data_IF_318834418821
#
_entry.id   IF_318834418821
#
_cell.length_a   1.000
_cell.length_b   1.000
_cell.length_c   1.000
_cell.angle_alpha   90.00
_cell.angle_beta   90.00
_cell.angle_gamma   90.00
#
_symmetry.space_group_name_H-M   'P 1'
#
loop_
_entity.id
_entity.type
_entity.pdbx_description
1 polymer ?
#
# COMPACT_ATOMS: atom_id res chain seq x y z
N UNK A 1 -11.30 3.95 -2.18
CA UNK A 1 -10.91 3.99 -0.96
C UNK A 1 -9.93 2.99 -0.92
N UNK A 2 -10.44 1.70 -0.95
CA UNK A 2 -9.97 0.30 -0.73
C UNK A 2 -8.95 -0.09 -1.39
N UNK A 3 -9.03 -0.38 -2.86
CA UNK A 3 -7.66 -0.03 -3.96
C UNK A 3 -6.57 1.27 -3.25
N UNK A 4 -6.92 2.07 -3.26
CA UNK A 4 -5.85 3.32 -2.38
C UNK A 4 -5.13 2.38 -1.11
N UNK A 5 -5.65 2.41 0.09
CA UNK A 5 -5.25 1.50 1.19
C UNK A 5 -4.25 0.29 1.16
N UNK A 6 -4.40 -0.28 -0.56
CA UNK A 6 -4.03 -1.80 -0.90
C UNK A 6 -2.57 -1.20 -1.34
N UNK A 7 -3.15 -0.07 -2.23
CA UNK A 7 -2.17 0.49 -2.95
C UNK A 7 -0.50 0.65 -2.02
N UNK A 8 -0.77 1.84 -0.95
CA UNK A 8 0.10 2.41 -0.24
C UNK A 8 0.17 1.19 0.77
N UNK A 9 -0.08 -0.34 1.59
CA UNK A 9 0.17 -0.86 2.03
C UNK A 9 1.62 -1.92 1.14
N UNK A 10 1.23 -2.13 -0.68
CA UNK A 10 1.81 -2.86 -1.36
C UNK A 10 3.06 -1.90 -1.40
N UNK A 11 2.93 -0.60 -1.71
CA UNK A 11 4.09 0.09 -1.87
C UNK A 11 4.69 0.44 -0.35
N UNK A 12 4.82 0.07 0.40
CA UNK A 12 5.37 0.30 2.02
C UNK A 12 5.60 1.53 2.50
N UNK A 13 3.71 2.19 2.09
CA UNK A 13 3.97 3.84 2.25
C UNK A 13 3.45 4.18 3.82
N UNK A 14 4.52 4.17 4.95
CA UNK A 14 4.45 4.69 6.04
C UNK A 14 3.77 5.58 6.68
N UNK A 15 4.36 6.67 5.78
CA UNK A 15 3.31 8.26 6.12
C UNK A 15 1.92 8.14 5.61
N UNK A 16 1.38 7.32 4.99
CA UNK A 16 -0.04 7.22 4.34
C UNK A 16 -1.36 7.35 5.43
N UNK A 17 -1.35 8.61 6.12
CA UNK A 17 -2.06 9.08 7.07
C UNK A 17 -3.26 10.34 6.48
N UNK A 18 -4.26 10.53 7.62
CA UNK A 18 -5.49 10.59 6.75
C UNK A 18 -5.57 12.01 6.06
N UNK A 19 -4.25 13.19 6.29
CA UNK A 19 -4.01 14.18 5.57
C UNK A 19 -3.86 14.24 4.25
N UNK A 20 -3.51 12.79 3.49
CA UNK A 20 -2.89 12.41 2.44
C UNK A 20 -4.17 11.72 1.54
N UNK A 21 -5.68 11.99 2.21
CA UNK A 21 -6.89 11.77 1.56
C UNK A 21 -7.40 12.54 1.72
N UNK A 22 -7.49 13.41 0.23
CA UNK A 22 -8.47 14.62 -0.18
C UNK A 22 -9.72 14.48 -0.85
N UNK A 23 -10.19 15.02 -0.25
CA UNK A 23 -11.92 15.05 -1.19
C UNK A 23 -12.24 16.40 -2.32
N UNK A 24 -12.00 16.29 -3.29
CA UNK A 24 -12.78 17.38 -4.35
C UNK A 24 -14.62 17.06 -4.09
N UNK A 25 -14.84 18.54 -4.06
CA UNK A 25 -15.75 19.31 -4.03
C UNK A 25 -16.10 19.42 -4.98
N UNK A 26 -17.43 19.21 -5.95
CA UNK A 26 -17.92 20.04 -7.13
C UNK A 26 -18.88 21.01 -6.71
N UNK A 27 -19.37 20.58 -5.53
CA UNK A 27 -20.37 21.45 -5.34
C UNK A 27 -20.82 20.48 -3.63
N UNK A 28 -21.17 21.16 -2.38
CA UNK A 28 -20.95 20.98 -1.45
C UNK A 28 -21.87 19.49 -1.12
N UNK A 29 -22.50 18.93 -1.84
CA UNK A 29 -23.32 17.97 -1.08
C UNK A 29 -22.68 16.70 -2.45
N UNK A 30 -21.69 16.77 -3.08
CA UNK A 30 -21.42 15.92 -3.90
C UNK A 30 -20.05 15.92 -3.93
N UNK A 31 -18.96 15.39 -2.73
CA UNK A 31 -17.68 14.88 -2.40
C UNK A 31 -17.38 13.53 -3.33
N UNK A 32 -16.08 13.83 -3.99
CA UNK A 32 -15.83 12.44 -4.14
C UNK A 32 -13.98 12.48 -4.18
N UNK A 33 -13.49 11.62 -4.00
CA UNK A 33 -12.24 11.45 -3.79
C UNK A 33 -10.88 12.01 -4.74
N UNK A 34 -10.13 12.68 -4.14
CA UNK A 34 -9.47 13.85 -5.19
C UNK A 34 -8.29 12.58 -5.83
N UNK A 35 -8.09 12.85 -6.93
CA UNK A 35 -6.61 12.42 -7.40
C UNK A 35 -5.29 12.00 -6.37
N UNK A 36 -4.96 11.01 -6.29
CA UNK A 36 -3.81 10.38 -5.76
C UNK A 36 -2.85 11.15 -5.41
N UNK A 37 -2.32 11.80 -4.18
CA UNK A 37 -1.02 11.91 -3.70
C UNK A 37 -0.11 11.76 -2.88
N UNK A 38 1.18 12.12 -2.63
CA UNK A 38 2.17 11.52 -1.85
C UNK A 38 1.96 9.77 -1.53
N UNK A 39 2.51 9.58 -2.36
CA UNK A 39 2.35 8.09 -2.97
C UNK A 39 3.86 7.81 -2.52
N UNK A 40 4.27 7.05 -2.30
CA UNK A 40 5.88 6.68 -1.86
C UNK A 40 6.47 5.56 -1.16
N UNK A 41 7.31 4.65 -1.17
CA UNK A 41 7.63 3.93 -0.82
C UNK A 41 9.08 4.43 0.41
N UNK A 42 8.35 4.64 1.77
CA UNK A 42 8.86 5.56 3.01
C UNK A 42 9.92 4.61 3.71
N UNK A 43 9.56 2.92 3.56
CA UNK A 43 10.90 2.09 4.04
C UNK A 43 12.17 2.15 3.43
N UNK A 44 12.61 2.82 2.40
CA UNK A 44 13.60 3.09 1.69
C UNK A 44 14.70 3.65 2.25
N UNK A 45 14.27 4.66 3.56
CA UNK A 45 14.46 5.45 4.74
C UNK A 45 14.06 5.17 5.92
N UNK A 46 12.74 4.61 6.18
CA UNK A 46 12.49 4.38 7.54
C UNK A 46 12.11 2.71 7.58
N UNK A 47 13.45 1.81 7.70
CA UNK A 47 13.10 0.30 7.55
C UNK A 47 12.63 -0.58 8.55
N UNK A 48 11.87 0.27 9.75
CA UNK A 48 11.06 -0.44 10.83
C UNK A 48 9.66 0.45 10.81
N UNK A 49 9.30 1.17 9.97
CA UNK A 49 8.60 2.24 9.63
C UNK A 49 7.05 0.87 9.67
N UNK A 50 5.84 1.21 10.38
CA UNK A 50 4.65 0.83 10.04
C UNK A 50 3.69 1.57 9.62
N UNK A 51 2.40 0.95 8.83
CA UNK A 51 1.46 2.18 8.24
C UNK A 51 0.68 3.11 9.07
N UNK A 52 0.57 4.49 8.92
CA UNK A 52 -0.01 5.38 9.63
C UNK A 52 -1.28 5.46 9.89
N UNK A 53 -2.10 4.54 9.24
CA UNK A 53 -3.57 4.13 8.84
C UNK A 53 -3.52 2.54 9.54
N UNK A 54 -3.02 2.25 10.47
CA UNK A 54 -3.80 0.66 11.36
C UNK A 54 -4.79 0.17 11.00
N UNK A 55 -5.29 -0.58 10.07
CA UNK A 55 -6.48 -0.82 9.95
C UNK A 55 -7.20 -1.70 11.37
N UNK A 56 -6.84 -2.13 12.15
CA UNK A 56 -6.96 -2.69 13.44
C UNK A 56 -5.43 -3.33 14.19
N UNK A 57 -5.91 -2.78 15.66
CA UNK A 57 -4.80 -3.40 16.50
C UNK A 57 -5.43 -4.96 16.65
N UNK A 58 -4.99 -5.64 15.69
CA UNK A 58 -5.56 -6.97 15.87
C UNK A 58 -4.38 -7.50 16.65
N UNK A 59 -3.60 -6.98 17.57
CA UNK A 59 -2.49 -7.46 18.76
C UNK A 59 -3.26 -6.85 20.17
N UNK A 60 -3.66 -8.13 21.15
CA UNK A 60 -3.77 -7.06 22.41
C UNK A 60 -2.37 -6.45 22.87
N UNK A 61 -1.44 -6.55 22.55
CA UNK A 61 0.05 -5.62 22.76
C UNK A 61 -0.12 -4.19 21.80
N UNK A 62 -0.68 -4.08 21.09
CA UNK A 62 -1.17 -2.99 20.24
C UNK A 62 -0.65 -2.92 19.41
N UNK A 63 0.49 -3.81 18.17
CA UNK A 63 1.56 -3.79 17.55
C UNK A 63 0.95 -3.23 16.52
N UNK A 64 1.46 -2.19 15.29
CA UNK A 64 0.89 -1.55 14.06
C UNK A 64 1.86 -2.50 13.07
N UNK A 65 0.95 -2.91 12.29
CA UNK A 65 1.59 -4.28 11.32
C UNK A 65 1.04 -3.27 10.03
N UNK A 66 1.80 -3.56 8.68
CA UNK A 66 1.82 -4.24 7.48
C UNK A 66 0.61 -5.19 7.16
N UNK A 67 -0.58 -4.91 6.35
CA UNK A 67 -1.82 -5.57 5.98
C UNK A 67 -1.77 -7.10 5.69
N UNK A 68 -1.74 -8.23 6.65
CA UNK A 68 -1.37 -9.11 6.03
C UNK A 68 -3.10 -9.93 5.43
N UNK A 69 -3.13 -11.23 4.74
CA UNK A 69 -4.28 -11.26 4.01
C UNK A 69 -5.91 -11.20 4.97
N UNK A 70 -5.89 -11.26 6.17
CA UNK A 70 -6.41 -11.99 7.07
C UNK A 70 -7.31 -10.51 6.91
N UNK A 71 -6.36 -8.90 7.56
CA UNK A 71 -6.34 -7.92 7.84
C UNK A 71 -7.42 -6.89 6.58
N UNK A 72 -6.72 -7.51 4.97
CA UNK A 72 -7.23 -7.04 4.26
C UNK A 72 -8.79 -7.91 3.91
N UNK A 73 -9.19 -8.56 4.13
CA UNK A 73 -10.44 -9.46 4.11
C UNK A 73 -11.48 -9.31 5.09
N UNK A 74 -11.15 -8.83 6.09
CA UNK A 74 -11.31 -8.18 7.09
C UNK A 74 -11.65 -6.36 6.53
N UNK A 75 -11.10 -5.89 6.42
CA UNK A 75 -11.60 -4.46 5.90
C UNK A 75 -12.28 -4.64 4.55
N UNK A 76 -11.82 -5.14 3.70
CA UNK A 76 -13.19 -5.33 2.49
C UNK A 76 -14.61 -5.94 3.34
N UNK A 77 -14.77 -6.76 3.98
CA UNK A 77 -16.08 -6.90 5.12
C UNK A 77 -16.25 -5.79 5.78
N UNK A 78 -15.42 -4.39 6.38
CA UNK A 78 -16.03 -3.16 6.81
C UNK A 78 -16.18 -2.30 5.92
N UNK A 79 -15.51 -2.76 4.97
CA UNK A 79 -15.97 -1.55 3.51
C UNK A 79 -16.89 -1.90 2.68
N UNK A 80 -17.73 -2.69 3.18
CA UNK A 80 -18.86 -3.65 2.21
C UNK A 80 -18.72 -3.74 1.23
N UNK A 81 -16.75 -4.64 0.63
CA UNK A 81 -16.64 -4.03 -0.52
C UNK A 81 -16.61 -6.03 -0.84
N UNK A 82 -18.02 -6.97 -0.49
CA UNK A 82 -18.38 -8.05 -0.63
C UNK A 82 -17.68 -8.72 -1.85
N UNK A 83 -18.00 -8.49 -2.88
CA UNK A 83 -17.63 -8.68 -4.15
C UNK A 83 -16.30 -8.51 -4.63
N UNK A 84 -15.42 -8.05 -3.71
CA UNK A 84 -13.74 -7.64 -4.57
C UNK A 84 -12.80 -9.16 -4.30
N UNK A 85 -12.19 -9.39 -5.14
CA UNK A 85 -11.27 -10.58 -5.16
C UNK A 85 -10.08 -9.90 -4.33
N UNK A 86 -9.94 -10.07 -3.18
CA UNK A 86 -8.46 -9.41 -2.47
C UNK A 86 -7.77 -9.92 -2.64
N UNK A 87 -7.36 -10.84 -3.08
CA UNK A 87 -5.98 -11.53 -3.70
C UNK A 87 -5.79 -10.79 -4.98
N UNK A 88 -6.66 -10.89 -5.86
CA UNK A 88 -6.24 -10.61 -7.34
C UNK A 88 -5.94 -9.42 -7.20
N UNK A 89 -6.86 -8.56 -6.41
CA UNK A 89 -6.80 -6.65 -6.01
C UNK A 89 -5.28 -6.68 -5.81
N UNK A 90 -4.71 -7.35 -4.83
CA UNK A 90 -3.12 -7.09 -3.80
C UNK A 90 -2.56 -7.46 -4.68
N UNK A 91 -2.77 -8.25 -5.45
CA UNK A 91 -1.48 -9.04 -6.80
C UNK A 91 -1.68 -7.99 -8.11
N UNK A 92 -2.79 -7.16 -8.21
CA UNK A 92 -2.78 -5.97 -9.43
C UNK A 92 -2.19 -5.07 -8.74
N UNK A 93 -2.24 -4.44 -7.41
CA UNK A 93 -1.67 -3.49 -7.02
C UNK A 93 -0.23 -3.54 -6.56
N UNK A 94 0.31 -4.49 -5.99
CA UNK A 94 1.92 -4.87 -6.60
C UNK A 94 2.22 -4.75 -8.07
N UNK A 95 1.95 -5.28 -8.69
CA UNK A 95 2.40 -5.38 -10.13
C UNK A 95 2.39 -4.26 -10.74
N UNK A 96 1.35 -3.18 -10.41
CA UNK A 96 1.47 -1.70 -11.36
C UNK A 96 2.48 -1.07 -10.51
N UNK A 97 2.72 -1.24 -9.05
CA UNK A 97 3.87 -0.50 -8.33
C UNK A 97 5.11 -1.08 -9.11
N UNK A 98 5.60 -2.15 -9.27
CA UNK A 98 6.62 -2.48 -9.75
C UNK A 98 7.18 -2.17 -11.39
N UNK A 99 6.03 -2.40 -12.09
CA UNK A 99 6.03 -1.96 -13.79
C UNK A 99 6.15 0.00 -13.49
N UNK A 100 5.20 0.42 -12.85
CA UNK A 100 5.45 1.94 -12.98
C UNK A 100 6.64 2.46 -12.31
N UNK A 101 7.53 1.43 -11.32
CA UNK A 101 8.83 1.90 -10.73
C UNK A 101 9.95 1.71 -11.82
N UNK A 102 10.04 0.36 -12.37
CA UNK A 102 10.63 0.11 -13.42
C UNK A 102 10.63 0.68 -15.10
N UNK A 103 9.58 1.12 -15.42
CA UNK A 103 9.50 2.39 -16.52
C UNK A 103 9.37 3.85 -16.12
N UNK A 104 9.27 4.14 -14.85
CA UNK A 104 9.65 5.66 -14.51
C UNK A 104 11.47 6.16 -14.67
N UNK A 105 12.22 5.38 -15.32
CA UNK A 105 13.16 5.43 -15.39
C UNK A 105 13.67 6.07 -16.39
N UNK A 106 12.91 7.70 -15.62
CA UNK A 106 13.74 8.75 -16.45
C UNK A 106 14.95 9.23 -15.96
N UNK A 107 16.25 9.62 -17.08
CA UNK A 107 17.28 9.59 -16.68
C UNK A 107 17.10 10.32 -15.96
N UNK A 108 18.17 10.09 -14.99
CA UNK A 108 18.61 10.71 -13.68
C UNK A 108 19.24 11.80 -14.08
N UNK A 109 19.13 13.61 -13.91
CA UNK A 109 19.84 14.40 -14.02
C UNK A 109 20.99 13.98 -13.37
N UNK A 110 22.37 14.49 -13.77
CA UNK A 110 23.77 14.41 -13.23
C UNK A 110 23.67 14.19 -11.44
N UNK A 111 23.26 13.15 -10.56
CA UNK A 111 22.77 12.65 -8.98
C UNK A 111 23.67 11.91 -9.09
N UNK A 112 24.73 12.00 -7.58
CA UNK A 112 25.01 10.79 -7.42
C UNK A 112 23.94 9.60 -7.30
N UNK A 113 24.58 8.28 -7.44
CA UNK A 113 23.58 7.75 -8.03
C UNK A 113 22.60 7.19 -6.53
N UNK A 114 21.48 7.41 -6.50
CA UNK A 114 20.61 7.15 -5.34
C UNK A 114 19.67 5.50 -5.85
N UNK A 115 20.62 4.79 -5.04
CA UNK A 115 19.71 3.48 -4.87
C UNK A 115 18.13 3.43 -4.30
N UNK A 116 18.06 4.46 -4.12
CA UNK A 116 16.42 4.54 -3.55
C UNK A 116 15.40 3.63 -4.33
N UNK A 117 15.62 3.93 -6.00
CA UNK A 117 14.78 2.97 -6.19
C UNK A 117 14.50 1.28 -6.47
N UNK A 118 16.50 0.91 -6.80
CA UNK A 118 16.25 -0.40 -6.47
C UNK A 118 15.92 -0.87 -5.19
N UNK A 119 16.26 -0.17 -3.88
CA UNK A 119 15.81 -0.37 -2.66
C UNK A 119 14.07 -0.47 -2.67
N UNK A 120 13.08 0.08 -3.48
CA UNK A 120 12.12 0.39 -3.11
C UNK A 120 11.96 -0.73 -3.79
N UNK A 121 11.73 -1.08 -4.97
CA UNK A 121 11.71 -2.62 -5.83
C UNK A 121 12.00 -3.90 -5.08
N UNK A 122 13.13 -3.70 -4.14
CA UNK A 122 13.19 -4.58 -3.62
C UNK A 122 12.31 -4.82 -1.90
N UNK A 123 11.93 -3.82 -1.49
CA UNK A 123 11.22 -3.88 -0.65
C UNK A 123 9.83 -4.05 -0.77
N UNK A 124 9.70 -3.76 -2.54
CA UNK A 124 7.72 -4.10 -2.83
C UNK A 124 7.64 -5.55 -3.02
N UNK A 125 9.07 -5.90 -3.69
CA UNK A 125 9.25 -7.66 -4.29
C UNK A 125 9.36 -8.11 -2.62
N UNK A 126 9.66 -8.22 -1.39
CA UNK A 126 9.79 -9.17 -0.02
C UNK A 126 8.38 -8.43 0.59
N UNK A 127 7.75 -7.60 0.40
CA UNK A 127 6.69 -7.85 0.91
C UNK A 127 5.71 -8.91 0.74
N UNK A 128 5.84 -9.71 0.28
CA UNK A 128 4.78 -11.06 -0.25
C UNK A 128 4.57 -11.27 0.56
N UNK A 129 3.03 -11.65 0.85
CA UNK A 129 2.58 -12.91 1.74
C UNK A 129 3.17 -14.39 1.34
N UNK A 130 3.96 -14.92 2.52
CA UNK A 130 4.56 -16.17 2.08
C UNK A 130 3.33 -17.00 2.07
N UNK A 131 2.81 -17.36 0.90
CA UNK A 131 2.04 -18.58 0.34
C UNK A 131 1.87 -19.67 1.69
N UNK A 132 0.26 -19.59 2.05
CA UNK A 132 0.42 -20.24 3.55
C UNK A 132 0.51 -21.76 3.35
N UNK A 133 1.28 -22.73 3.74
CA UNK A 133 1.38 -23.89 3.23
C UNK A 133 -0.09 -24.81 3.86
N UNK A 134 -0.83 -24.14 3.36
CA UNK A 134 -1.99 -25.18 3.91
C UNK A 134 -2.81 -25.88 2.92
N UNK A 135 -2.09 -27.12 2.36
CA UNK A 135 -2.76 -28.40 1.65
C UNK A 135 -2.19 -29.64 2.03
N UNK A 136 -1.82 -30.33 3.12
CA UNK A 136 -1.49 -31.74 3.59
C UNK A 136 -2.02 -32.02 4.50
N UNK A 137 -3.70 -32.37 4.22
CA UNK A 137 -3.97 -33.53 5.36
C UNK A 137 -4.29 -34.45 4.56
#
# INVERSE_FOLDING_TARGET
MLKLVMMNDALRNGDAHLKNFGLVYDDVMRPRLSPVYDVLTTQVWFPQEVPALAMQKTDPRGTEKWLDQLELERLASLSHCHNVDIVQMQAQCREIALQSMATTLDECPKCPPRKALEHALKIIEGALPVPSSSAKT
#
